data_IF_816315936610
#
_entry.id   IF_816315936610
#
_cell.length_a   1.000
_cell.length_b   1.000
_cell.length_c   1.000
_cell.angle_alpha   90.00
_cell.angle_beta   90.00
_cell.angle_gamma   90.00
#
_symmetry.space_group_name_H-M   'P 1'
#
loop_
_entity.id
_entity.type
_entity.pdbx_description
1 polymer ?
#
# COMPACT_ATOMS: atom_id res chain seq x y z
N UNK A 1 6.76 17.11 19.68
CA UNK A 1 7.13 16.01 19.54
C UNK A 1 6.83 14.33 20.60
N UNK A 2 6.49 13.54 20.00
CA UNK A 2 5.41 12.04 20.51
C UNK A 2 6.67 11.58 21.94
N UNK A 3 6.27 11.50 23.17
CA UNK A 3 7.29 11.31 24.14
C UNK A 3 7.76 9.34 23.97
N UNK A 4 8.95 9.06 24.27
CA UNK A 4 8.94 7.56 24.13
C UNK A 4 8.29 6.82 25.07
N UNK A 5 7.60 6.00 24.98
CA UNK A 5 6.92 5.11 25.65
C UNK A 5 5.15 4.86 24.94
N UNK A 6 5.26 6.45 24.14
CA UNK A 6 3.67 7.11 23.91
C UNK A 6 3.01 5.20 22.70
N UNK A 7 1.66 4.99 22.79
CA UNK A 7 1.34 4.53 22.21
C UNK A 7 0.74 4.52 20.41
N UNK A 8 1.56 3.80 19.63
CA UNK A 8 1.41 4.00 18.58
C UNK A 8 0.83 3.12 18.37
N UNK A 9 -0.36 3.07 16.86
CA UNK A 9 -0.95 2.19 16.40
C UNK A 9 -0.52 1.96 14.82
N UNK A 10 -0.27 0.82 14.30
CA UNK A 10 -0.43 1.21 12.81
C UNK A 10 -1.41 0.45 12.32
N UNK A 11 -2.20 1.15 11.25
CA UNK A 11 -3.76 0.50 10.56
C UNK A 11 -3.28 0.24 8.89
N UNK A 12 -3.83 -0.68 8.54
CA UNK A 12 -3.58 -0.90 7.21
C UNK A 12 -3.42 -2.23 6.64
N UNK A 13 -3.21 -2.09 5.19
CA UNK A 13 -2.81 -3.50 4.33
C UNK A 13 -1.07 -4.03 4.33
N UNK A 14 -1.17 -4.84 2.89
CA UNK A 14 -0.01 -5.35 2.95
C UNK A 14 1.36 -4.60 2.56
N UNK A 15 0.89 -3.12 2.32
CA UNK A 15 2.22 -1.87 2.23
C UNK A 15 2.37 -1.63 3.21
N UNK A 16 1.74 -1.37 4.02
CA UNK A 16 2.16 -1.56 5.62
C UNK A 16 2.41 -2.74 6.85
N UNK A 17 1.82 -4.06 6.24
CA UNK A 17 2.61 -5.12 6.56
C UNK A 17 3.63 -5.78 6.27
N UNK A 18 4.04 -5.21 5.21
CA UNK A 18 5.44 -5.49 4.43
C UNK A 18 5.76 -7.29 4.71
N UNK A 19 4.73 -7.86 3.85
CA UNK A 19 5.05 -9.39 3.62
C UNK A 19 5.86 -10.06 2.88
N UNK A 20 6.43 -10.52 3.29
CA UNK A 20 7.99 -11.73 2.77
C UNK A 20 9.03 -10.76 3.70
N UNK A 21 9.39 -10.02 4.05
CA UNK A 21 10.18 -9.66 4.58
C UNK A 21 10.25 -10.31 6.31
N UNK A 22 11.81 -10.98 6.39
CA UNK A 22 12.13 -11.45 7.61
C UNK A 22 12.26 -10.38 9.08
N UNK A 23 11.83 -10.76 10.06
CA UNK A 23 11.43 -11.86 10.34
C UNK A 23 9.60 -11.96 10.12
N UNK A 24 8.64 -12.72 9.77
CA UNK A 24 7.45 -12.93 9.98
C UNK A 24 6.73 -12.74 11.10
N UNK A 25 6.50 -11.70 11.72
CA UNK A 25 6.02 -11.58 13.27
C UNK A 25 4.46 -12.34 13.58
N UNK A 26 3.58 -12.29 12.38
CA UNK A 26 2.33 -12.47 11.99
C UNK A 26 1.66 -13.51 10.73
N UNK A 27 2.01 -14.32 11.11
CA UNK A 27 1.73 -15.20 9.59
C UNK A 27 0.67 -15.06 8.77
N UNK A 28 -0.36 -14.92 9.32
CA UNK A 28 -1.66 -14.78 8.83
C UNK A 28 -2.07 -13.40 8.13
N UNK A 29 -1.27 -12.48 8.55
CA UNK A 29 -1.56 -10.72 8.51
C UNK A 29 -0.47 -10.92 7.26
N UNK A 30 0.49 -11.88 7.24
CA UNK A 30 1.82 -11.31 6.02
C UNK A 30 2.58 -10.13 6.88
N UNK A 31 2.46 -9.97 8.12
CA UNK A 31 3.07 -9.05 9.00
C UNK A 31 4.89 -9.09 9.54
N UNK A 32 5.52 -7.94 9.02
CA UNK A 32 6.74 -8.02 9.18
C UNK A 32 7.25 -7.42 10.66
N UNK A 33 8.49 -8.40 10.92
CA UNK A 33 8.94 -7.36 12.10
C UNK A 33 9.90 -6.50 12.10
N UNK A 34 10.15 -6.17 10.61
CA UNK A 34 10.92 -5.31 9.79
C UNK A 34 10.00 -4.07 9.01
N UNK A 35 8.56 -3.81 9.30
CA UNK A 35 7.68 -3.33 8.26
C UNK A 35 7.79 -1.72 8.83
N UNK A 36 7.36 -0.65 7.79
CA UNK A 36 7.92 0.23 8.42
C UNK A 36 7.15 1.31 9.53
N UNK A 37 6.09 0.33 10.68
CA UNK A 37 5.93 0.66 11.30
C UNK A 37 6.15 0.34 12.41
N UNK A 38 7.71 -0.93 12.58
CA UNK A 38 8.33 -1.92 13.80
C UNK A 38 9.22 -0.42 13.63
N UNK A 39 9.84 -0.05 12.43
CA UNK A 39 10.78 0.93 12.01
C UNK A 39 10.96 1.99 13.09
N UNK A 40 9.91 2.50 12.36
CA UNK A 40 9.05 4.25 12.96
C UNK A 40 9.49 4.02 14.76
N UNK A 41 9.03 2.79 15.19
CA UNK A 41 8.67 2.74 16.56
C UNK A 41 9.78 2.03 17.16
N UNK A 42 11.07 1.67 16.39
CA UNK A 42 12.29 1.40 17.00
C UNK A 42 12.95 3.15 16.93
N UNK A 43 12.66 3.70 16.11
CA UNK A 43 13.47 4.87 15.88
C UNK A 43 13.13 5.81 17.32
N UNK A 44 11.69 5.98 17.34
CA UNK A 44 11.41 7.23 18.51
C UNK A 44 11.06 6.26 19.61
N UNK A 45 11.33 4.98 20.49
CA UNK A 45 11.06 4.37 21.17
C UNK A 45 9.57 4.12 21.51
N UNK A 46 8.64 3.91 20.73
CA UNK A 46 7.10 3.96 20.68
C UNK A 46 6.75 2.76 20.80
N UNK A 47 5.60 2.42 21.83
CA UNK A 47 4.70 1.14 22.30
C UNK A 47 4.15 0.64 20.97
N UNK A 48 4.89 -0.16 20.05
CA UNK A 48 3.67 -0.63 19.08
C UNK A 48 2.50 -1.48 19.07
N UNK A 49 1.16 -1.20 18.64
CA UNK A 49 0.44 -1.84 18.22
C UNK A 49 0.13 -1.77 17.21
N UNK A 50 0.89 -3.14 16.19
CA UNK A 50 0.99 -3.10 14.70
C UNK A 50 -0.67 -3.96 14.63
N UNK A 51 -1.26 -3.81 13.73
CA UNK A 51 -2.67 -4.33 13.33
C UNK A 51 -3.00 -4.62 11.87
N UNK A 52 -1.71 -3.99 11.69
CA UNK A 52 -1.80 -4.52 9.76
C UNK A 52 -2.04 -5.71 9.15
N UNK A 53 -2.86 -5.46 8.45
CA UNK A 53 -3.49 -7.47 7.75
C UNK A 53 -3.33 -6.79 6.17
N UNK A 54 -2.38 -7.81 5.48
CA UNK A 54 -2.33 -8.18 4.23
C UNK A 54 -3.59 -8.83 3.59
N UNK A 55 -4.13 -7.72 2.36
CA UNK A 55 -5.43 -7.74 2.04
C UNK A 55 -6.61 -6.83 2.78
N UNK A 56 -5.77 -6.18 3.10
CA UNK A 56 -7.41 -5.53 4.52
C UNK A 56 -7.68 -4.00 3.50
N UNK A 57 -8.86 -4.33 3.62
CA UNK A 57 -9.73 -2.96 2.37
C UNK A 57 -10.07 -1.77 3.80
N UNK A 58 -10.90 -0.61 3.69
CA UNK A 58 -10.93 0.10 4.23
C UNK A 58 -11.96 -0.04 5.02
N UNK A 59 -13.20 -0.97 4.86
CA UNK A 59 -14.00 -1.74 5.73
C UNK A 59 -13.60 -2.68 6.61
N UNK A 60 -12.72 -2.97 6.41
CA UNK A 60 -11.47 -4.16 7.11
C UNK A 60 -11.06 -3.16 8.53
N UNK A 61 -10.82 -1.84 8.02
CA UNK A 61 -10.41 -1.57 9.04
C UNK A 61 -11.21 -0.65 9.78
N UNK A 62 -12.85 -0.36 9.49
CA UNK A 62 -13.91 0.41 9.77
C UNK A 62 -14.76 -0.43 10.62
N UNK A 63 -15.33 -1.46 10.07
CA UNK A 63 -16.26 -2.29 10.68
C UNK A 63 -15.87 -3.71 10.45
N UNK A 64 -15.45 -4.38 9.40
CA UNK A 64 -15.39 -5.79 9.27
C UNK A 64 -14.25 -6.56 9.48
N UNK A 65 -14.70 -7.99 10.36
CA UNK A 65 -13.43 -8.91 10.68
C UNK A 65 -12.95 -9.32 9.50
N UNK A 66 -11.66 -9.28 9.99
CA UNK A 66 -10.46 -10.55 8.65
C UNK A 66 -9.93 -11.35 8.96
N UNK A 67 -10.55 -12.70 8.43
CA UNK A 67 -9.80 -13.87 9.44
C UNK A 67 -10.03 -14.47 10.51
N UNK A 68 -11.20 -13.80 11.58
CA UNK A 68 -11.39 -13.33 12.76
C UNK A 68 -10.51 -12.34 13.80
N UNK A 69 -9.48 -11.81 13.23
CA UNK A 69 -8.80 -10.41 13.32
C UNK A 69 -10.30 -9.50 13.24
N UNK A 70 -10.52 -8.58 14.30
CA UNK A 70 -11.40 -7.74 14.70
C UNK A 70 -11.21 -6.08 13.71
N UNK A 71 -12.37 -5.35 13.44
CA UNK A 71 -11.39 -4.46 13.19
C UNK A 71 -10.61 -3.80 13.16
N UNK A 72 -9.58 -2.99 12.67
CA UNK A 72 -8.21 -2.11 13.07
C UNK A 72 -9.09 -1.24 13.78
N UNK A 73 -9.67 -0.56 13.42
CA UNK A 73 -9.93 0.62 14.75
C UNK A 73 -10.10 0.34 15.58
N UNK A 74 -10.50 -1.16 16.35
CA UNK A 74 -10.49 -1.22 18.06
C UNK A 74 -9.27 -1.47 18.32
N UNK A 75 -8.46 -1.58 18.17
CA UNK A 75 -6.75 -1.32 18.68
C UNK A 75 -6.61 0.06 19.13
N UNK A 76 -7.13 1.29 18.41
CA UNK A 76 -7.04 2.63 18.57
C UNK A 76 -7.51 2.94 19.88
N UNK A 77 -7.34 3.48 21.38
CA UNK A 77 -7.32 3.53 22.65
C UNK A 77 -6.78 5.59 23.05
N UNK A 78 -7.72 5.72 23.81
CA UNK A 78 -7.33 7.09 24.24
C UNK A 78 -6.27 7.79 24.11
N UNK A 79 -5.51 6.93 25.04
CA UNK A 79 -3.99 6.32 25.03
C UNK A 79 -3.06 6.32 23.72
N UNK A 80 -3.90 6.54 22.61
CA UNK A 80 -2.55 6.29 21.52
C UNK A 80 -2.29 7.88 21.04
N UNK A 81 -1.34 7.84 20.70
CA UNK A 81 -0.35 9.37 20.12
C UNK A 81 -0.35 9.50 18.91
N UNK A 82 0.41 8.11 18.34
CA UNK A 82 0.75 8.00 16.71
C UNK A 82 -0.63 6.99 16.34
N UNK A 83 -1.20 7.41 15.10
CA UNK A 83 -1.73 6.74 14.11
C UNK A 83 -1.18 6.79 12.59
N UNK A 84 -0.49 5.25 12.13
CA UNK A 84 -0.54 5.70 10.50
C UNK A 84 -1.28 4.52 10.05
N UNK A 85 -1.61 4.84 8.83
CA UNK A 85 -2.72 4.40 7.74
C UNK A 85 -2.53 3.90 6.49
N UNK A 86 -2.21 2.89 6.15
CA UNK A 86 -1.77 2.89 4.15
C UNK A 86 -3.30 1.59 3.92
N UNK A 87 -3.83 2.20 3.37
CA UNK A 87 -5.28 1.35 3.06
C UNK A 87 -6.22 1.85 1.60
N UNK A 88 -6.81 1.10 1.26
CA UNK A 88 -7.65 1.61 0.33
C UNK A 88 -7.48 1.18 -1.30
N UNK A 89 -5.60 0.84 -1.47
CA UNK A 89 -5.37 0.00 -2.49
C UNK A 89 -6.02 -1.28 -3.18
N UNK A 90 -6.13 -2.00 -2.04
CA UNK A 90 -7.30 -3.16 -2.08
C UNK A 90 -8.73 -3.17 -2.62
N UNK A 91 -9.85 -1.86 -1.75
CA UNK A 91 -10.70 -1.48 -2.25
C UNK A 91 -10.95 -1.11 -3.68
N UNK A 92 -9.29 -1.26 -4.55
CA UNK A 92 -9.58 -0.44 -5.96
C UNK A 92 -8.84 -1.97 -6.57
N UNK A 93 -8.98 -2.70 -5.76
CA UNK A 93 -7.95 -3.78 -6.71
C UNK A 93 -6.50 -3.46 -6.96
N UNK A 94 -5.81 -2.73 -6.63
CA UNK A 94 -4.77 -1.96 -7.78
C UNK A 94 -3.66 -3.08 -7.41
N UNK A 95 -3.43 -3.94 -6.79
CA UNK A 95 -2.13 -4.77 -6.84
C UNK A 95 -2.55 -6.09 -7.16
N UNK A 96 -3.68 -5.96 -7.05
CA UNK A 96 -4.34 -7.36 -7.65
C UNK A 96 -4.76 -7.51 -8.68
N UNK A 97 -4.95 -6.50 -9.50
CA UNK A 97 -5.12 -5.68 -10.78
C UNK A 97 -3.86 -6.09 -11.65
N UNK A 98 -2.83 -5.51 -11.02
CA UNK A 98 -1.43 -5.82 -11.78
C UNK A 98 -0.89 -7.08 -11.71
N UNK A 99 -1.06 -8.12 -10.54
CA UNK A 99 -0.84 -9.14 -10.34
C UNK A 99 -1.58 -10.23 -11.47
N UNK A 100 -2.44 -10.04 -11.87
CA UNK A 100 -3.50 -10.54 -13.00
C UNK A 100 -3.29 -10.18 -13.90
N UNK A 101 -2.83 -9.09 -14.40
CA UNK A 101 -2.48 -8.37 -15.91
C UNK A 101 -0.99 -9.55 -16.10
N UNK A 102 -0.31 -9.74 -15.25
CA UNK A 102 1.25 -9.76 -15.45
C UNK A 102 0.98 -11.19 -15.44
N UNK A 103 0.37 -11.98 -14.81
CA UNK A 103 0.17 -13.10 -15.02
C UNK A 103 0.07 -13.92 -16.21
N UNK A 104 -1.59 -13.35 -16.97
CA UNK A 104 -2.30 -13.37 -18.18
C UNK A 104 -1.36 -13.47 -19.54
N UNK A 105 -0.50 -11.91 -19.50
CA UNK A 105 0.21 -11.73 -20.13
C UNK A 105 1.73 -13.26 -19.86
N UNK A 106 1.94 -12.89 -19.03
CA UNK A 106 3.09 -14.64 -18.68
C UNK A 106 2.54 -15.56 -19.26
N UNK A 107 1.20 -16.13 -18.97
CA UNK A 107 0.98 -17.69 -19.44
C UNK A 107 0.26 -17.24 -20.74
N UNK A 108 0.28 -15.80 -21.20
CA UNK A 108 -0.35 -15.58 -23.13
C UNK A 108 0.73 -15.76 -23.79
N UNK A 109 2.60 -16.05 -23.24
CA UNK A 109 3.12 -15.93 -24.58
C UNK A 109 3.63 -17.19 -25.22
N UNK A 110 3.44 -18.50 -24.52
CA UNK A 110 3.04 -19.16 -25.58
C UNK A 110 2.54 -19.07 -26.49
N UNK A 111 0.92 -19.07 -26.42
CA UNK A 111 -0.34 -18.56 -27.47
C UNK A 111 -0.09 -17.57 -28.45
N UNK A 112 1.19 -17.07 -28.33
CA UNK A 112 1.47 -15.87 -29.61
C UNK A 112 1.78 -17.22 -30.17
N UNK A 113 1.90 -18.13 -30.56
CA UNK A 113 2.28 -19.07 -31.42
C UNK A 113 1.01 -19.53 -32.12
N UNK A 114 -0.23 -19.76 -31.49
CA UNK A 114 -1.17 -19.80 -31.91
C UNK A 114 -2.20 -18.62 -32.78
N UNK A 115 -1.45 -16.87 -32.75
CA UNK A 115 -1.86 -16.25 -33.13
C UNK A 115 -1.99 -14.95 -32.37
N UNK A 116 -1.79 -13.81 -32.84
CA UNK A 116 -1.89 -12.55 -32.02
C UNK A 116 -2.84 -12.18 -31.41
N UNK A 117 -4.47 -12.53 -32.40
CA UNK A 117 -5.88 -12.12 -31.75
C UNK A 117 -6.73 -13.38 -30.93
N UNK A 118 -5.48 -14.50 -30.54
CA UNK A 118 -5.55 -15.44 -29.46
C UNK A 118 -5.24 -14.40 -28.10
N UNK A 119 -4.28 -13.96 -28.32
CA UNK A 119 -3.23 -13.74 -27.20
C UNK A 119 -3.98 -12.29 -26.79
N UNK A 120 -4.61 -11.74 -27.88
CA UNK A 120 -4.55 -10.20 -27.54
C UNK A 120 -6.36 -10.35 -26.82
N UNK A 121 -7.16 -11.50 -27.04
CA UNK A 121 -8.31 -12.05 -26.31
C UNK A 121 -8.19 -11.89 -24.81
N UNK A 122 -7.19 -12.72 -24.26
CA UNK A 122 -6.60 -13.34 -22.93
C UNK A 122 -6.08 -11.81 -22.62
N UNK A 123 -5.42 -11.13 -23.05
CA UNK A 123 -4.81 -9.53 -22.71
C UNK A 123 -6.25 -8.60 -22.40
N UNK A 124 -7.04 -8.23 -22.94
CA UNK A 124 -8.25 -7.88 -23.11
C UNK A 124 -8.93 -8.05 -21.46
N UNK A 125 -8.75 -8.86 -21.17
CA UNK A 125 -9.54 -9.58 -19.91
C UNK A 125 -9.61 -8.85 -18.38
N UNK A 126 -8.23 -7.83 -18.18
CA UNK A 126 -8.27 -6.96 -17.45
C UNK A 126 -7.89 -5.66 -17.56
N UNK A 127 -9.23 -5.00 -16.56
CA UNK A 127 -9.13 -3.64 -17.09
C UNK A 127 -8.38 -3.24 -15.76
N UNK A 128 -7.73 -1.90 -16.18
CA UNK A 128 -6.70 -1.03 -15.00
C UNK A 128 -7.27 0.08 -15.07
N UNK A 129 -8.38 0.55 -15.42
CA UNK A 129 -9.18 1.73 -15.17
C UNK A 129 -10.16 1.77 -14.27
N UNK A 130 -10.44 2.48 -13.36
CA UNK A 130 -11.40 2.64 -12.41
C UNK A 130 -12.10 4.34 -12.42
N UNK A 131 -13.23 3.84 -12.21
CA UNK A 131 -14.13 5.38 -12.24
C UNK A 131 -13.86 6.26 -11.37
N UNK A 132 -14.19 7.36 -11.21
CA UNK A 132 -13.69 8.75 -10.21
C UNK A 132 -14.30 8.27 -9.38
N UNK A 133 -15.99 7.96 -9.29
CA UNK A 133 -16.69 7.19 -8.23
C UNK A 133 -15.80 6.25 -7.62
N UNK A 134 -14.77 5.27 -7.85
CA UNK A 134 -14.23 4.11 -6.80
C UNK A 134 -13.29 5.27 -5.91
N UNK A 135 -12.14 6.05 -7.14
CA UNK A 135 -11.73 7.02 -6.00
C UNK A 135 -12.27 7.78 -5.12
N UNK A 136 -13.14 8.39 -5.14
CA UNK A 136 -13.68 9.24 -4.07
C UNK A 136 -14.64 8.13 -3.18
N UNK A 137 -14.72 7.20 -3.36
CA UNK A 137 -15.41 6.00 -2.17
C UNK A 137 -13.94 5.34 -1.56
N UNK A 138 -12.70 5.96 -2.27
CA UNK A 138 -11.46 4.83 -1.64
C UNK A 138 -11.38 6.60 -0.34
N UNK A 139 -11.30 7.59 -0.83
CA UNK A 139 -11.67 9.10 -0.05
C UNK A 139 -12.14 8.96 0.81
N UNK A 140 -13.62 8.94 0.63
CA UNK A 140 -14.62 8.75 2.14
C UNK A 140 -14.64 7.94 2.99
N UNK A 141 -13.93 6.84 2.56
CA UNK A 141 -13.32 5.97 3.46
C UNK A 141 -12.13 6.40 4.39
N UNK A 142 -11.19 6.52 3.86
CA UNK A 142 -10.13 7.09 4.26
C UNK A 142 -10.24 8.48 5.51
N UNK A 143 -11.22 9.09 4.55
CA UNK A 143 -11.92 10.06 5.60
C UNK A 143 -12.80 10.01 7.14
N UNK A 144 -13.59 8.38 6.67
CA UNK A 144 -13.96 8.11 7.84
C UNK A 144 -13.03 6.94 8.75
N UNK A 145 -12.57 6.23 8.13
CA UNK A 145 -11.09 5.66 9.19
C UNK A 145 -10.51 7.06 9.92
N UNK A 146 -10.05 7.99 9.62
CA UNK A 146 -9.66 9.24 10.62
C UNK A 146 -10.42 9.97 11.60
N UNK A 147 -11.80 10.20 11.02
CA UNK A 147 -12.66 10.57 12.01
C UNK A 147 -12.82 9.30 12.88
N UNK A 148 -12.86 8.12 12.61
CA UNK A 148 -13.08 6.93 14.01
C UNK A 148 -11.73 7.03 14.83
N UNK A 149 -10.56 7.26 13.89
CA UNK A 149 -9.65 7.59 15.24
C UNK A 149 -9.53 8.68 15.83
N UNK A 150 -10.15 9.42 15.50
CA UNK A 150 -9.99 11.03 16.34
C UNK A 150 -11.13 10.71 17.01
N UNK A 151 -12.11 10.14 17.38
CA UNK A 151 -12.98 9.76 18.02
C UNK A 151 -12.48 9.22 19.16
N UNK A 152 -11.94 8.37 18.86
CA UNK A 152 -11.26 6.53 19.80
C UNK A 152 -10.25 7.89 20.72
N UNK A 153 -8.91 8.27 20.03
CA UNK A 153 -8.20 9.20 19.92
C UNK A 153 -8.29 10.63 19.52
N UNK A 154 -8.55 11.61 20.76
CA UNK A 154 -8.69 13.15 19.99
C UNK A 154 -7.44 13.53 20.19
N UNK A 155 -5.93 12.98 20.78
CA UNK A 155 -4.87 13.68 21.19
C UNK A 155 -3.99 13.16 19.90
N UNK A 156 -4.30 11.96 19.01
CA UNK A 156 -3.26 11.05 18.17
C UNK A 156 -2.86 11.84 17.23
N UNK A 157 -1.71 11.85 16.92
CA UNK A 157 -1.45 12.63 15.38
C UNK A 157 -1.73 11.52 14.16
N UNK A 158 -2.26 11.81 13.27
CA UNK A 158 -2.68 11.11 12.48
C UNK A 158 -1.69 10.98 11.19
N UNK A 159 -1.50 10.13 10.72
CA UNK A 159 -0.74 10.06 9.22
C UNK A 159 -0.86 8.97 8.04
N UNK A 160 -1.68 9.47 6.90
CA UNK A 160 -1.55 8.71 6.00
C UNK A 160 -0.68 8.83 4.92
N UNK A 161 -0.11 7.27 5.10
CA UNK A 161 0.83 7.21 4.06
C UNK A 161 0.42 6.24 2.87
N UNK A 162 0.72 6.70 1.67
CA UNK A 162 0.10 6.37 0.80
C UNK A 162 0.94 5.34 -0.01
N UNK A 163 0.94 4.90 -1.08
CA UNK A 163 2.04 3.95 -1.80
C UNK A 163 2.66 3.62 -2.65
N UNK A 164 4.01 3.29 -1.95
CA UNK A 164 5.31 3.05 -3.37
C UNK A 164 4.77 3.04 -4.44
N UNK A 165 5.60 4.25 -5.43
CA UNK A 165 5.26 3.73 -6.99
C UNK A 165 5.74 2.43 -7.27
N UNK A 166 5.15 1.57 -8.14
CA UNK A 166 5.07 0.47 -8.66
C UNK A 166 5.40 0.63 -10.27
N UNK A 167 5.77 1.77 -10.95
CA UNK A 167 5.60 2.14 -12.15
C UNK A 167 6.15 3.42 -11.87
N UNK A 168 7.81 3.78 -12.69
CA UNK A 168 8.34 5.35 -12.64
C UNK A 168 8.91 5.45 -14.12
N UNK A 169 9.79 6.60 -14.44
CA UNK A 169 10.16 6.51 -15.65
C UNK A 169 11.01 5.68 -16.16
N UNK A 170 11.75 5.07 -15.23
CA UNK A 170 12.74 3.56 -16.13
C UNK A 170 12.31 2.35 -15.77
N UNK A 171 11.10 2.56 -15.89
CA UNK A 171 10.44 1.05 -15.60
C UNK A 171 9.70 0.55 -16.95
N UNK A 172 10.41 -0.53 -17.36
CA UNK A 172 10.55 -0.80 -19.23
C UNK A 172 9.13 -2.24 -19.40
N UNK A 173 8.35 -1.74 -19.58
CA UNK A 173 7.22 -2.60 -20.26
C UNK A 173 8.04 -3.80 -21.14
N UNK A 174 7.44 -4.84 -20.72
CA UNK A 174 7.55 -6.37 -21.22
C UNK A 174 9.33 -6.94 -20.47
N UNK A 175 10.22 -5.90 -20.29
CA UNK A 175 11.34 -6.24 -19.61
C UNK A 175 11.69 -6.49 -18.24
N UNK A 176 10.88 -5.30 -17.25
CA UNK A 176 10.97 -5.34 -15.81
C UNK A 176 9.58 -5.61 -15.18
N UNK A 177 8.69 -5.11 -16.16
CA UNK A 177 6.99 -6.05 -15.51
C UNK A 177 6.44 -6.50 -17.24
N UNK A 178 5.50 -7.54 -16.96
CA UNK A 178 5.38 -8.24 -17.82
C UNK A 178 4.16 -7.82 -18.70
N UNK A 179 3.91 -5.93 -18.69
CA UNK A 179 2.51 -5.85 -19.68
C UNK A 179 3.52 -4.86 -20.53
N UNK A 180 2.34 -5.04 -21.80
CA UNK A 180 2.63 -4.00 -22.71
C UNK A 180 2.76 -2.40 -22.60
N UNK A 181 3.09 -1.75 -23.30
CA UNK A 181 3.12 -0.07 -23.47
C UNK A 181 1.92 0.27 -23.55
N UNK A 182 0.56 -0.12 -24.02
CA UNK A 182 -0.87 0.11 -23.55
C UNK A 182 -1.17 -0.17 -22.38
N UNK A 183 -1.13 -1.08 -21.65
CA UNK A 183 -1.60 -1.69 -19.99
C UNK A 183 -0.49 -0.32 -19.15
N UNK A 184 0.69 -0.55 -19.23
CA UNK A 184 1.47 0.29 -18.43
C UNK A 184 0.73 1.20 -18.04
N UNK A 185 0.83 2.71 -18.64
CA UNK A 185 -0.12 3.80 -18.54
C UNK A 185 -1.28 3.72 -17.92
N UNK A 186 -1.99 2.73 -17.98
CA UNK A 186 -3.34 2.60 -17.27
C UNK A 186 -3.19 1.95 -15.62
N UNK A 187 -1.76 1.46 -15.30
CA UNK A 187 -1.48 1.30 -13.91
C UNK A 187 -0.98 2.52 -13.52
N UNK A 188 0.05 3.28 -14.21
CA UNK A 188 0.35 3.89 -13.28
C UNK A 188 -0.82 5.66 -13.45
N UNK A 189 -1.66 5.75 -14.27
CA UNK A 189 -3.13 6.06 -14.35
C UNK A 189 -3.58 5.41 -12.95
N UNK A 190 -4.15 5.06 -12.32
CA UNK A 190 -4.80 4.15 -11.05
C UNK A 190 -3.88 4.49 -10.08
N UNK A 191 -2.47 4.50 -10.09
CA UNK A 191 -1.27 5.14 -9.00
C UNK A 191 -1.68 6.44 -8.32
N UNK A 192 -1.70 7.33 -9.59
CA UNK A 192 -1.68 8.94 -9.74
C UNK A 192 -3.21 8.84 -8.71
N UNK A 193 -4.51 7.57 -9.28
CA UNK A 193 -6.00 8.39 -8.44
C UNK A 193 -5.38 7.89 -7.04
N UNK A 194 -4.68 7.18 -6.75
CA UNK A 194 -5.10 5.97 -5.63
C UNK A 194 -4.51 7.44 -4.04
N UNK A 195 -3.09 7.42 -5.20
CA UNK A 195 -2.24 9.26 -4.73
C UNK A 195 -3.23 10.23 -4.25
N UNK A 196 -4.38 10.69 -5.44
CA UNK A 196 -5.05 11.94 -5.11
C UNK A 196 -5.79 11.35 -4.37
N UNK A 197 -6.34 10.37 -4.21
CA UNK A 197 -7.87 9.83 -3.27
C UNK A 197 -7.25 10.19 -1.62
N UNK A 198 -5.93 10.03 -1.86
CA UNK A 198 -4.93 9.81 -0.05
C UNK A 198 -4.90 11.66 0.35
N UNK A 199 -4.12 12.35 -0.61
CA UNK A 199 -3.80 13.59 -0.98
C UNK A 199 -5.36 14.41 -0.38
N UNK A 200 -6.74 14.32 -1.18
CA UNK A 200 -8.03 14.52 -0.64
C UNK A 200 -8.39 14.09 0.91
N UNK A 201 -8.27 13.14 0.92
CA UNK A 201 -8.60 12.48 2.36
C UNK A 201 -7.89 12.78 3.10
N UNK A 202 -6.59 13.51 3.29
CA UNK A 202 -5.58 13.95 4.41
C UNK A 202 -6.04 15.53 4.10
N UNK A 203 -6.30 16.15 2.77
CA UNK A 203 -6.77 17.28 2.91
C UNK A 203 -8.02 18.16 3.72
N UNK A 204 -9.40 16.91 3.29
CA UNK A 204 -10.40 17.11 4.04
C UNK A 204 -10.90 16.94 5.69
N UNK A 205 -9.60 15.55 5.44
CA UNK A 205 -9.63 15.22 7.55
C UNK A 205 -8.33 16.07 8.11
N UNK A 206 -7.97 17.01 7.93
CA UNK A 206 -6.90 17.55 8.42
C UNK A 206 -5.48 16.13 9.12
N UNK A 207 -5.84 14.91 8.64
CA UNK A 207 -4.55 13.94 8.70
C UNK A 207 -3.13 14.71 7.75
N UNK A 208 -2.25 14.23 8.29
CA UNK A 208 -0.78 14.53 7.69
C UNK A 208 -0.90 13.58 6.74
N UNK A 209 -0.37 14.33 5.92
CA UNK A 209 0.18 12.86 4.11
C UNK A 209 1.74 12.75 4.17
N UNK A 210 2.04 11.49 3.95
CA UNK A 210 3.38 10.52 3.60
C UNK A 210 3.00 10.47 1.83
N UNK A 211 3.41 10.76 0.98
CA UNK A 211 3.56 11.31 -0.17
C UNK A 211 4.78 10.56 -0.58
N UNK A 212 4.53 9.09 -0.09
CA UNK A 212 5.72 7.44 -0.71
C UNK A 212 5.71 7.64 -1.86
N UNK A 213 4.20 7.34 -2.63
CA UNK A 213 4.57 7.80 -3.65
C UNK A 213 5.35 8.38 -5.01
N UNK A 214 4.96 9.75 -4.67
CA UNK A 214 6.16 10.35 -5.21
C UNK A 214 7.65 10.26 -5.04
N UNK A 215 7.73 10.12 -3.12
CA UNK A 215 8.84 9.94 -2.95
C UNK A 215 9.89 8.96 -3.62
N UNK A 216 9.03 7.81 -4.03
CA UNK A 216 9.58 6.74 -4.56
C UNK A 216 9.41 6.65 -6.11
N UNK A 217 9.25 7.35 -7.12
CA UNK A 217 9.32 7.47 -8.65
C UNK A 217 10.33 7.07 -8.71
N UNK A 218 11.23 7.21 -8.63
CA UNK A 218 12.67 6.98 -9.21
C UNK A 218 13.31 5.71 -8.92
N UNK A 219 12.67 5.04 -7.73
CA UNK A 219 13.15 3.89 -7.16
C UNK A 219 11.80 2.45 -7.70
N UNK A 220 10.95 2.83 -8.78
CA UNK A 220 10.00 1.85 -9.19
C UNK A 220 10.70 0.95 -9.75
N UNK A 221 9.84 0.17 -10.05
CA UNK A 221 10.70 -1.14 -10.71
C UNK A 221 10.96 -1.00 -11.99
N UNK A 222 12.36 -1.46 -12.07
CA UNK A 222 13.26 -1.50 -13.36
C UNK A 222 14.84 0.11 -12.85
N UNK A 223 14.28 0.82 -11.65
CA UNK A 223 15.05 1.17 -11.05
C UNK A 223 16.42 0.46 -11.04
N UNK A 224 17.23 1.51 -10.55
CA UNK A 224 18.81 0.83 -10.39
C UNK A 224 18.63 0.11 -8.30
N UNK A 225 18.48 0.98 -7.81
CA UNK A 225 17.67 0.78 -6.64
C UNK A 225 15.99 0.47 -6.43
N UNK A 226 15.46 -0.51 -6.59
CA UNK A 226 14.01 -0.26 -6.44
C UNK A 226 13.70 -0.74 -5.11
N UNK A 227 12.64 0.54 -4.76
CA UNK A 227 12.18 -0.35 -3.39
C UNK A 227 11.25 -1.38 -3.08
N UNK A 228 9.88 -1.46 -4.40
CA UNK A 228 9.74 -2.85 -4.57
C UNK A 228 9.79 -3.35 -5.40
N UNK A 229 9.38 -5.29 -5.17
CA UNK A 229 9.80 -6.41 -5.72
C UNK A 229 8.84 -6.23 -7.01
N UNK A 230 9.98 -6.90 -7.89
CA UNK A 230 9.01 -7.22 -9.44
C UNK A 230 8.19 -8.46 -9.32
N UNK A 231 7.12 -8.30 -10.52
CA UNK A 231 6.88 -9.79 -10.95
C UNK A 231 7.55 -10.88 -10.52
N UNK A 232 6.84 -12.18 -9.90
CA UNK A 232 7.48 -13.65 -9.46
C UNK A 232 6.38 -14.45 -9.92
N UNK A 233 6.33 -15.38 -10.34
CA UNK A 233 5.23 -17.14 -10.63
C UNK A 233 6.29 -17.98 -9.45
N UNK A 234 7.10 -17.80 -9.09
CA UNK A 234 7.56 -18.79 -8.12
C UNK A 234 8.44 -18.36 -6.84
N UNK A 235 8.54 -16.98 -6.70
CA UNK A 235 9.47 -16.28 -5.27
C UNK A 235 8.89 -15.20 -5.17
N UNK A 236 8.97 -15.07 -3.44
CA UNK A 236 8.93 -14.05 -2.79
C UNK A 236 6.84 -13.19 -3.10
N UNK A 237 6.76 -12.16 -2.80
CA UNK A 237 5.86 -11.21 -2.75
C UNK A 237 5.89 -10.35 -4.02
N UNK A 238 4.99 -10.51 -4.85
CA UNK A 238 5.24 -9.77 -6.31
C UNK A 238 4.44 -8.30 -5.93
N UNK A 239 5.20 -7.07 -6.65
CA UNK A 239 4.66 -5.87 -6.61
C UNK A 239 4.13 -5.04 -5.26
N UNK A 240 5.11 -5.56 -3.93
CA UNK A 240 4.77 -5.18 -2.72
C UNK A 240 6.10 -4.03 -2.19
N UNK A 241 6.25 -3.76 -1.40
CA UNK A 241 8.18 -2.90 -0.82
C UNK A 241 8.58 -4.24 -0.21
N UNK A 242 10.01 -3.63 -0.53
CA UNK A 242 10.97 -4.72 -0.24
C UNK A 242 11.46 -3.53 0.98
N UNK A 243 12.47 -4.55 1.47
CA UNK A 243 13.32 -4.45 2.88
C UNK A 243 13.62 -2.76 2.62
N UNK A 244 14.11 -1.95 1.81
CA UNK A 244 14.69 -1.00 1.27
C UNK A 244 13.86 0.34 1.09
N UNK A 245 12.60 -0.40 0.61
CA UNK A 245 11.27 0.57 0.46
C UNK A 245 10.46 0.47 1.83
N UNK A 246 10.64 -0.36 2.85
CA UNK A 246 9.95 -0.07 4.06
C UNK A 246 10.71 0.89 5.12
N UNK A 247 12.06 0.86 4.54
CA UNK A 247 13.07 1.66 5.45
C UNK A 247 12.72 3.32 5.21
N UNK A 248 13.18 3.51 3.76
CA UNK A 248 12.70 4.34 3.36
C UNK A 248 11.23 5.38 3.53
N UNK A 249 9.87 4.22 3.55
CA UNK A 249 8.55 5.06 4.51
C UNK A 249 8.91 5.42 5.79
N UNK A 250 9.52 4.83 6.02
CA UNK A 250 10.05 4.93 7.99
C UNK A 250 10.73 6.41 7.97
N UNK A 251 11.90 6.10 7.00
CA UNK A 251 12.22 7.79 7.16
C UNK A 251 11.15 9.01 6.65
N UNK A 252 10.41 8.75 5.68
CA UNK A 252 9.48 9.65 5.64
C UNK A 252 8.47 10.08 6.60
N UNK A 253 7.94 8.56 7.56
CA UNK A 253 7.31 9.46 8.22
C UNK A 253 8.16 10.16 10.00
N UNK A 254 9.22 9.60 9.87
CA UNK A 254 9.69 9.77 10.63
C UNK A 254 10.65 11.54 10.44
N UNK A 255 10.44 12.16 9.08
CA UNK A 255 10.37 13.15 8.96
C UNK A 255 9.18 14.55 9.17
N UNK A 256 8.15 14.03 8.41
CA UNK A 256 6.65 14.17 8.99
C UNK A 256 6.66 14.56 10.87
N UNK A 257 7.19 13.43 11.12
CA UNK A 257 7.01 13.72 12.67
C UNK A 257 7.67 14.41 13.13
N UNK A 258 8.98 15.34 12.79
CA UNK A 258 9.88 16.36 13.11
C UNK A 258 9.31 17.60 12.65
N UNK A 259 8.79 17.98 11.29
CA UNK A 259 7.77 19.04 10.74
C UNK A 259 6.67 19.27 12.10
#
# INVERSE_FOLDING_TARGET
>A
MIPPGSRYVALGSSFAAGPGISPIVHKPAGRSGSNYPHLVAAELGLDLVDVTYSGATTAHLLTDSQDGAPPQLDAVGPETALVTITAGGNDLEYVGTFIRGSMLNTLAKPATVLGRRVANRIRARVSYLKDDADYQTVTDSLVAVVSGVRERAPQARVILVDYLALVGPSTRPRLDVPLNEEQLPSVAMMADGLAAAFAKAAATSGADLVAASAASLQHAIGSAEPWTTGFSLLRGVSYHPNAAGMRAVADLVLETLRS
#
